data_IF_141960006044
#
_entry.id   IF_141960006044
#
_cell.length_a   1.000
_cell.length_b   1.000
_cell.length_c   1.000
_cell.angle_alpha   90.00
_cell.angle_beta   90.00
_cell.angle_gamma   90.00
#
_symmetry.space_group_name_H-M   'P 1'
#
loop_
_entity.id
_entity.type
_entity.pdbx_description
1 polymer ?
#
# COMPACT_ATOMS: atom_id res chain seq x y z
N UNK A 1 -41.78 31.07 27.78
CA UNK A 1 -41.27 30.98 26.38
C UNK A 1 -40.21 30.31 26.66
N UNK A 2 -39.90 28.42 25.85
CA UNK A 2 -38.23 28.17 25.73
C UNK A 2 -38.02 28.26 24.24
N UNK A 3 -37.15 28.81 23.71
CA UNK A 3 -36.72 28.41 22.47
C UNK A 3 -35.79 26.98 22.62
N UNK A 4 -36.76 25.86 21.17
CA UNK A 4 -36.18 24.52 20.86
C UNK A 4 -35.02 25.10 19.90
N UNK A 5 -33.89 24.77 20.26
CA UNK A 5 -32.38 24.56 19.96
C UNK A 5 -32.91 23.11 19.22
N UNK A 6 -32.89 23.01 17.78
CA UNK A 6 -32.77 21.72 16.80
C UNK A 6 -31.47 20.79 17.06
N UNK A 7 -31.60 19.71 16.85
CA UNK A 7 -30.31 18.33 17.07
C UNK A 7 -30.26 18.02 15.64
N UNK A 8 -29.26 18.74 15.00
CA UNK A 8 -29.01 18.31 13.93
C UNK A 8 -27.49 18.08 13.57
N UNK A 9 -27.10 16.80 13.67
CA UNK A 9 -26.06 16.39 14.16
C UNK A 9 -25.60 15.04 14.04
N UNK A 10 -25.91 14.00 12.94
CA UNK A 10 -25.82 12.19 13.14
C UNK A 10 -26.02 11.62 12.12
N UNK A 11 -25.41 12.26 10.94
CA UNK A 11 -25.58 11.26 10.14
C UNK A 11 -24.45 11.35 9.20
N UNK A 12 -23.03 11.96 9.46
CA UNK A 12 -21.86 11.99 8.63
C UNK A 12 -20.79 11.06 8.71
N UNK A 13 -21.22 9.90 10.16
CA UNK A 13 -20.30 8.90 10.08
C UNK A 13 -20.35 7.42 9.59
N UNK A 14 -21.26 7.49 8.74
CA UNK A 14 -21.13 5.87 8.33
C UNK A 14 -20.35 5.94 7.19
N UNK A 15 -20.09 6.86 6.17
CA UNK A 15 -18.99 7.03 5.43
C UNK A 15 -17.77 6.32 5.36
N UNK A 16 -16.97 6.66 6.43
CA UNK A 16 -15.62 6.09 6.40
C UNK A 16 -15.27 4.62 6.66
N UNK A 17 -16.24 4.16 7.19
CA UNK A 17 -15.79 2.45 6.89
C UNK A 17 -15.71 1.74 5.28
N UNK A 18 -16.09 2.36 4.78
CA UNK A 18 -16.09 1.69 3.56
C UNK A 18 -14.33 2.12 2.42
N UNK A 19 -13.81 2.84 3.20
CA UNK A 19 -12.19 3.07 2.72
C UNK A 19 -11.51 1.64 2.70
N UNK A 20 -12.00 0.56 2.99
CA UNK A 20 -11.16 -0.77 3.31
C UNK A 20 -11.06 -1.84 2.01
N UNK A 21 -11.68 -1.22 0.91
CA UNK A 21 -11.52 -1.58 -0.37
C UNK A 21 -10.61 -1.56 -1.47
N UNK A 22 -10.00 -0.34 -1.37
CA UNK A 22 -9.52 0.41 -2.25
C UNK A 22 -8.05 -0.41 -2.74
N UNK A 23 -7.62 -1.55 -1.81
CA UNK A 23 -6.47 -1.97 -1.94
C UNK A 23 -6.27 -3.36 -2.94
N UNK A 24 -7.18 -3.94 -3.75
CA UNK A 24 -7.46 -4.95 -4.50
C UNK A 24 -6.68 -4.26 -5.29
N UNK A 25 -4.96 -5.07 -5.35
CA UNK A 25 -4.17 -5.07 -6.48
C UNK A 25 -4.19 -6.29 -7.24
N UNK A 26 -5.08 -7.06 -7.74
CA UNK A 26 -5.18 -8.01 -8.37
C UNK A 26 -4.62 -8.22 -9.85
N UNK A 27 -3.75 -8.73 -10.79
CA UNK A 27 -2.89 -9.16 -11.85
C UNK A 27 -1.93 -8.97 -12.39
N UNK A 28 -1.08 -9.87 -11.83
CA UNK A 28 0.38 -10.14 -11.93
C UNK A 28 0.53 -11.30 -12.45
N UNK A 29 -0.65 -12.19 -12.41
CA UNK A 29 -0.19 -13.68 -13.37
C UNK A 29 -0.37 -13.66 -14.85
N UNK A 30 0.11 -12.87 -15.16
CA UNK A 30 0.23 -13.00 -16.86
C UNK A 30 1.23 -12.61 -17.77
N UNK A 31 2.68 -11.84 -17.08
CA UNK A 31 3.58 -11.11 -17.77
C UNK A 31 4.57 -11.78 -17.33
N UNK A 32 4.70 -13.29 -18.09
CA UNK A 32 5.80 -13.79 -18.24
C UNK A 32 5.60 -14.74 -19.55
N UNK A 33 6.25 -13.66 -20.68
CA UNK A 33 6.66 -14.51 -21.75
C UNK A 33 5.65 -14.06 -23.10
N UNK A 34 6.24 -13.24 -23.94
CA UNK A 34 5.84 -12.55 -25.24
C UNK A 34 6.05 -11.30 -25.14
N UNK A 35 6.78 -10.05 -25.37
CA UNK A 35 6.83 -9.65 -25.99
C UNK A 35 8.21 -9.66 -26.72
N UNK A 36 8.14 -10.55 -28.06
CA UNK A 36 8.74 -10.55 -29.08
C UNK A 36 8.15 -10.03 -30.25
N UNK A 37 8.90 -8.82 -29.96
CA UNK A 37 8.45 -7.91 -31.17
C UNK A 37 9.31 -8.46 -32.58
N UNK A 38 8.77 -8.88 -33.81
CA UNK A 38 8.79 -9.63 -34.62
C UNK A 38 9.52 -8.67 -36.14
N UNK A 39 9.79 -7.28 -35.57
CA UNK A 39 10.10 -6.27 -37.11
C UNK A 39 11.20 -5.58 -36.45
N UNK A 40 12.51 -6.13 -36.26
CA UNK A 40 13.89 -5.32 -36.06
C UNK A 40 14.71 -6.39 -36.00
N UNK A 41 15.14 -6.88 -37.71
CA UNK A 41 16.59 -7.11 -38.25
C UNK A 41 17.28 -6.94 -37.31
N UNK A 42 18.69 -7.37 -37.38
CA UNK A 42 20.20 -7.21 -36.91
C UNK A 42 20.61 -6.72 -36.53
N UNK A 43 20.55 -6.82 -35.62
CA UNK A 43 22.32 -6.03 -35.13
C UNK A 43 22.52 -6.89 -33.70
N UNK A 44 23.82 -7.32 -33.58
CA UNK A 44 24.58 -7.78 -32.68
C UNK A 44 23.90 -8.18 -31.49
N UNK A 45 24.13 -9.70 -31.13
CA UNK A 45 23.62 -10.53 -29.89
C UNK A 45 24.24 -9.51 -28.82
N UNK A 46 23.33 -8.53 -28.09
CA UNK A 46 23.67 -8.17 -26.79
C UNK A 46 23.53 -9.30 -25.50
N UNK A 47 24.11 -9.71 -25.22
CA UNK A 47 23.87 -10.44 -23.37
C UNK A 47 22.32 -9.78 -22.85
N UNK A 48 21.33 -10.35 -22.96
CA UNK A 48 20.20 -10.23 -21.52
C UNK A 48 20.52 -9.47 -21.23
N UNK A 49 19.76 -8.15 -20.87
CA UNK A 49 19.97 -7.20 -19.84
C UNK A 49 19.24 -8.41 -18.78
N UNK A 50 20.56 -8.53 -17.82
CA UNK A 50 19.23 -8.92 -16.73
C UNK A 50 19.19 -7.73 -15.97
N UNK A 51 18.12 -8.02 -15.52
CA UNK A 51 17.68 -6.97 -14.81
C UNK A 51 17.65 -7.34 -13.14
N UNK A 52 18.82 -6.48 -12.84
CA UNK A 52 19.45 -7.21 -11.60
C UNK A 52 18.46 -7.60 -10.75
N UNK A 53 18.74 -8.57 -9.34
CA UNK A 53 17.64 -8.60 -8.68
C UNK A 53 17.42 -7.96 -7.50
N UNK A 54 16.55 -7.45 -8.05
CA UNK A 54 15.82 -6.45 -6.76
C UNK A 54 15.37 -7.08 -5.41
N UNK A 55 15.83 -7.32 -4.76
CA UNK A 55 14.77 -7.35 -3.04
C UNK A 55 13.55 -7.01 -2.54
N UNK A 56 12.66 -7.56 -3.44
CA UNK A 56 11.20 -7.03 -2.66
C UNK A 56 11.02 -7.04 -1.42
N UNK A 57 10.50 -6.32 -0.72
CA UNK A 57 10.12 -6.85 1.09
C UNK A 57 8.72 -5.71 1.16
N UNK A 58 7.45 -6.85 1.67
CA UNK A 58 6.01 -6.69 1.92
C UNK A 58 6.77 -5.71 3.49
N UNK A 59 6.17 -4.38 3.82
CA UNK A 59 6.18 -3.88 5.03
C UNK A 59 4.61 -4.22 5.28
N UNK A 60 4.39 -4.38 6.39
CA UNK A 60 3.22 -3.49 6.96
C UNK A 60 2.39 -4.12 8.45
N UNK A 61 1.56 -3.85 8.87
CA UNK A 61 1.52 -3.42 10.35
C UNK A 61 -0.17 -2.86 10.29
N UNK A 62 -0.54 -2.96 11.83
CA UNK A 62 -1.89 -2.20 12.27
C UNK A 62 -1.78 -1.03 12.51
N UNK A 63 -2.75 -0.15 12.09
CA UNK A 63 -2.75 1.65 12.11
C UNK A 63 -2.13 1.12 13.39
N UNK A 64 -1.42 2.32 14.07
CA UNK A 64 -1.05 2.98 15.05
C UNK A 64 0.30 2.39 15.35
N UNK A 65 0.61 0.57 14.61
CA UNK A 65 1.52 -0.16 14.84
C UNK A 65 2.80 0.79 15.07
N UNK A 66 3.52 1.54 14.46
CA UNK A 66 4.76 2.93 14.02
C UNK A 66 5.30 2.60 12.38
N UNK A 67 5.03 1.70 11.96
CA UNK A 67 5.50 1.14 10.22
C UNK A 67 6.03 2.21 9.54
N UNK A 68 5.37 3.50 10.05
CA UNK A 68 6.24 4.31 9.38
C UNK A 68 7.33 5.30 10.04
N UNK A 69 7.58 4.96 11.12
CA UNK A 69 9.05 4.64 12.14
C UNK A 69 9.99 3.49 10.86
N UNK A 70 9.59 2.71 11.20
CA UNK A 70 10.44 1.68 10.68
C UNK A 70 10.90 1.84 8.77
N UNK A 71 9.82 2.29 8.59
CA UNK A 71 9.98 2.36 6.84
C UNK A 71 10.86 3.60 6.72
N UNK A 72 11.25 4.31 7.65
CA UNK A 72 11.79 5.78 7.75
C UNK A 72 13.45 5.70 8.14
N UNK A 73 13.61 4.52 8.81
CA UNK A 73 14.40 4.04 9.75
C UNK A 73 15.40 3.01 8.47
N UNK A 74 14.42 2.19 7.75
CA UNK A 74 14.89 1.38 6.73
C UNK A 74 15.25 2.69 5.40
N UNK A 75 15.05 3.62 5.61
CA UNK A 75 15.59 4.67 4.10
C UNK A 75 16.79 4.82 5.24
N UNK A 76 16.88 5.08 5.75
CA UNK A 76 18.68 5.99 6.34
C UNK A 76 19.48 4.47 5.75
N UNK A 77 19.40 3.26 6.18
CA UNK A 77 19.86 2.38 5.78
C UNK A 77 19.69 2.22 3.76
N UNK A 78 19.51 3.25 3.21
CA UNK A 78 19.50 2.97 1.75
C UNK A 78 18.41 2.09 1.11
N UNK A 79 17.11 1.66 2.02
CA UNK A 79 15.90 1.07 1.16
C UNK A 79 15.34 1.99 0.05
N UNK A 80 14.69 1.68 -0.92
CA UNK A 80 14.00 2.54 -1.68
C UNK A 80 12.42 1.87 -0.73
N UNK A 81 11.70 3.02 -0.85
CA UNK A 81 10.31 2.72 -0.09
C UNK A 81 9.23 3.24 -1.28
N UNK A 82 8.36 2.21 -1.63
CA UNK A 82 7.29 2.08 -2.26
C UNK A 82 6.03 2.51 -1.53
N UNK A 83 5.42 3.48 -1.63
CA UNK A 83 3.86 3.59 -0.31
C UNK A 83 2.82 3.40 -1.58
N UNK A 84 2.45 1.60 -1.00
CA UNK A 84 1.75 1.75 -1.74
C UNK A 84 0.67 2.60 -2.30
N UNK A 85 -0.16 3.65 -1.19
CA UNK A 85 -1.65 4.39 -0.83
C UNK A 85 -1.19 5.88 -1.69
N UNK A 86 0.33 6.14 -2.05
CA UNK A 86 1.07 7.23 -2.39
C UNK A 86 0.83 6.95 -3.58
N UNK A 87 1.02 5.64 -3.96
CA UNK A 87 0.86 5.32 -5.41
C UNK A 87 -0.36 5.11 -6.16
N UNK A 88 -1.59 4.98 -4.87
CA UNK A 88 -3.04 4.72 -5.49
C UNK A 88 -3.56 5.83 -5.77
N UNK A 89 -2.84 7.01 -5.25
CA UNK A 89 -3.33 8.48 -5.27
C UNK A 89 -2.64 9.21 -6.27
N UNK A 90 -1.67 8.92 -6.79
CA UNK A 90 -0.76 9.87 -7.10
C UNK A 90 -1.18 9.39 -8.80
N UNK A 91 -2.16 7.82 -9.04
CA UNK A 91 -2.62 7.88 -10.49
C UNK A 91 -3.95 8.53 -10.56
N UNK A 92 -4.38 8.81 -9.73
CA UNK A 92 -5.78 9.53 -9.93
C UNK A 92 -5.93 11.09 -9.73
N UNK A 93 -4.31 12.00 -9.76
CA UNK A 93 -4.26 13.02 -9.54
C UNK A 93 -4.83 13.70 -11.17
N UNK A 94 -5.36 15.16 -11.15
CA UNK A 94 -5.45 15.67 -12.17
C UNK A 94 -4.58 15.55 -13.34
N UNK A 95 -5.45 15.17 -14.42
CA UNK A 95 -4.95 14.98 -15.68
C UNK A 95 -4.05 13.77 -16.17
N UNK A 96 -4.44 12.90 -15.12
CA UNK A 96 -4.06 11.33 -15.53
C UNK A 96 -4.95 10.61 -16.13
N UNK A 97 -4.53 9.86 -16.80
CA UNK A 97 -5.47 8.60 -17.65
C UNK A 97 -6.57 8.11 -16.97
N UNK A 98 -6.20 7.44 -15.29
CA UNK A 98 -6.88 7.24 -14.65
C UNK A 98 -7.85 7.33 -14.10
N UNK A 99 -7.81 9.16 -14.15
CA UNK A 99 -8.71 10.07 -13.33
C UNK A 99 -10.18 10.07 -14.39
N UNK A 100 -9.00 10.35 -15.77
CA UNK A 100 -9.96 10.65 -16.77
C UNK A 100 -11.30 9.07 -17.28
N UNK A 101 -10.78 8.37 -17.21
CA UNK A 101 -11.35 7.03 -16.90
C UNK A 101 -12.77 7.01 -15.98
N UNK A 102 -12.33 7.37 -14.81
CA UNK A 102 -13.14 7.33 -13.65
C UNK A 102 -13.93 8.02 -13.94
N UNK A 103 -14.06 9.41 -14.75
CA UNK A 103 -15.00 10.97 -14.77
C UNK A 103 -15.94 10.24 -15.96
N UNK A 104 -15.33 9.48 -16.91
CA UNK A 104 -16.06 8.70 -17.89
C UNK A 104 -17.25 7.42 -17.42
N UNK A 105 -16.66 6.77 -16.77
CA UNK A 105 -17.53 5.85 -16.19
C UNK A 105 -18.01 6.15 -14.78
N UNK A 106 -18.21 7.16 -13.90
CA UNK A 106 -18.78 7.58 -12.87
C UNK A 106 -19.70 9.15 -12.86
N UNK A 107 -18.78 10.03 -13.90
CA UNK A 107 -19.86 11.13 -14.53
C UNK A 107 -18.70 11.88 -13.84
N UNK A 108 -19.00 13.26 -14.19
CA UNK A 108 -18.47 14.51 -13.50
C UNK A 108 -18.26 14.90 -12.41
N UNK A 109 -19.17 14.17 -11.73
CA UNK A 109 -19.49 14.42 -10.66
C UNK A 109 -18.96 14.14 -9.30
N UNK A 110 -17.72 13.41 -9.67
CA UNK A 110 -16.69 12.97 -8.78
C UNK A 110 -15.28 13.52 -8.66
N UNK A 111 -15.38 14.77 -9.29
CA UNK A 111 -14.67 15.92 -9.41
C UNK A 111 -15.29 17.15 -8.24
N UNK A 112 -13.69 17.39 -7.69
CA UNK A 112 -14.51 18.44 -6.89
C UNK A 112 -14.17 20.06 -7.57
N UNK A 113 -14.44 20.95 -7.09
CA UNK A 113 -14.01 22.15 -7.94
C UNK A 113 -12.91 22.62 -8.36
N UNK A 114 -11.70 21.95 -7.71
CA UNK A 114 -10.72 22.35 -7.89
C UNK A 114 -10.15 21.55 -8.99
N UNK A 115 -10.94 20.19 -9.88
CA UNK A 115 -10.55 19.04 -10.74
C UNK A 115 -9.79 18.06 -10.20
N UNK A 116 -9.89 17.87 -9.11
CA UNK A 116 -9.35 17.22 -8.49
C UNK A 116 -10.20 16.02 -7.58
N UNK A 117 -10.26 14.76 -7.73
CA UNK A 117 -11.15 13.34 -7.21
C UNK A 117 -11.68 13.58 -5.96
N UNK A 118 -13.03 13.90 -5.90
CA UNK A 118 -13.83 13.89 -4.61
C UNK A 118 -13.86 12.31 -4.47
N UNK A 119 -12.81 12.02 -3.64
CA UNK A 119 -12.77 10.42 -3.20
C UNK A 119 -13.97 10.29 -2.49
N UNK A 120 -14.94 10.81 -1.37
CA UNK A 120 -15.78 10.25 -0.97
C UNK A 120 -17.08 9.79 -1.60
N UNK A 121 -17.49 10.97 -2.71
CA UNK A 121 -18.50 10.61 -3.79
C UNK A 121 -17.61 9.56 -4.95
N UNK A 122 -16.78 9.32 -4.76
CA UNK A 122 -16.50 8.64 -5.87
C UNK A 122 -16.88 7.13 -5.03
N UNK A 123 -16.11 6.94 -3.94
CA UNK A 123 -16.33 5.71 -2.74
C UNK A 123 -18.27 5.35 -3.08
N UNK A 124 -18.63 6.46 -2.71
CA UNK A 124 -20.23 6.10 -2.45
C UNK A 124 -21.24 5.59 -3.47
N UNK A 125 -20.54 6.09 -5.22
CA UNK A 125 -21.24 5.28 -6.57
C UNK A 125 -20.06 3.91 -6.41
N UNK A 126 -18.79 3.84 -6.23
CA UNK A 126 -17.79 2.65 -6.80
C UNK A 126 -18.74 1.73 -5.59
N UNK A 127 -18.93 1.58 -4.53
CA UNK A 127 -19.41 0.72 -3.91
C UNK A 127 -21.06 0.64 -3.48
N UNK A 128 -21.80 0.85 -4.69
CA UNK A 128 -23.18 0.80 -4.74
C UNK A 128 -23.66 -0.25 -4.77
N UNK A 129 -22.62 -0.95 -6.09
CA UNK A 129 -23.14 -2.31 -6.52
C UNK A 129 -21.72 -3.32 -7.02
N UNK A 130 -21.60 -4.45 -7.12
CA UNK A 130 -20.13 -5.01 -7.17
C UNK A 130 -19.80 -4.40 -8.72
N UNK A 131 -21.18 -4.43 -9.10
CA UNK A 131 -20.09 -4.27 -10.96
C UNK A 131 -19.62 -2.68 -11.06
N UNK A 132 -20.22 -1.71 -10.10
CA UNK A 132 -19.26 -0.46 -9.90
C UNK A 132 -17.89 -0.57 -9.32
N UNK A 133 -17.76 -1.08 -8.62
CA UNK A 133 -16.36 -1.79 -7.89
C UNK A 133 -15.34 -2.39 -8.74
N UNK A 134 -16.29 -3.38 -9.77
CA UNK A 134 -15.38 -4.13 -10.72
C UNK A 134 -14.85 -3.13 -11.63
N UNK A 135 -15.66 -2.39 -11.97
CA UNK A 135 -14.86 -1.12 -13.05
C UNK A 135 -14.15 0.19 -12.41
N UNK A 136 -14.13 0.51 -11.16
CA UNK A 136 -13.32 0.89 -10.69
C UNK A 136 -12.14 0.24 -10.13
N UNK A 137 -11.87 -0.78 -10.53
CA UNK A 137 -10.76 -1.76 -10.11
C UNK A 137 -10.14 -1.85 -11.54
N UNK A 138 -10.89 -2.52 -12.28
CA UNK A 138 -10.62 -1.89 -13.89
C UNK A 138 -9.34 -1.33 -14.15
N UNK A 139 -10.37 -0.06 -13.84
CA UNK A 139 -9.24 1.17 -14.76
C UNK A 139 -8.73 1.82 -13.83
N UNK A 140 -8.38 1.51 -12.36
CA UNK A 140 -7.22 2.05 -11.50
C UNK A 140 -6.11 0.88 -11.36
N UNK A 141 -6.18 -0.64 -10.64
CA UNK A 141 -5.62 -1.08 -11.07
C UNK A 141 -4.52 -1.13 -12.26
N UNK A 142 -4.61 -1.09 -13.31
CA UNK A 142 -3.52 -1.33 -14.09
C UNK A 142 -2.52 0.27 -13.89
N UNK A 143 -3.64 1.28 -13.79
CA UNK A 143 -2.37 2.68 -13.65
C UNK A 143 -1.76 2.56 -12.47
N UNK A 144 -2.37 1.87 -11.22
CA UNK A 144 -1.47 1.68 -10.33
C UNK A 144 -0.10 0.26 -10.32
N UNK A 145 -0.24 -0.66 -10.97
CA UNK A 145 0.43 -1.37 -11.56
C UNK A 145 2.16 -0.36 -11.98
N UNK A 146 1.59 -0.19 -13.20
CA UNK A 146 2.74 0.55 -14.10
C UNK A 146 3.27 1.89 -12.89
N UNK A 147 2.68 2.62 -12.27
CA UNK A 147 3.50 3.16 -11.59
C UNK A 147 4.33 2.77 -10.57
N UNK A 148 3.79 1.57 -10.03
CA UNK A 148 4.80 0.83 -9.14
C UNK A 148 5.81 0.03 -9.73
N UNK A 149 5.26 -0.42 -10.81
CA UNK A 149 6.65 -1.02 -11.55
C UNK A 149 7.97 0.42 -12.05
N UNK A 150 7.18 1.79 -12.53
CA UNK A 150 7.66 2.34 -12.90
C UNK A 150 9.38 2.92 -11.68
N UNK A 151 8.26 3.35 -10.54
CA UNK A 151 9.51 3.48 -9.34
C UNK A 151 10.02 2.27 -8.76
N UNK A 152 9.72 0.83 -9.02
CA UNK A 152 10.72 0.14 -8.46
C UNK A 152 12.10 0.34 -10.12
N UNK A 153 11.19 -0.14 -10.93
CA UNK A 153 12.32 0.40 -11.66
C UNK A 153 13.76 1.69 -12.10
N UNK A 154 12.74 2.79 -11.12
CA UNK A 154 13.91 3.74 -11.22
C UNK A 154 14.92 3.70 -9.48
N UNK A 155 14.57 2.33 -8.92
CA UNK A 155 15.26 2.14 -7.61
C UNK A 155 17.01 1.57 -8.45
N UNK A 156 17.86 1.57 -7.81
CA UNK A 156 19.00 1.20 -7.96
C UNK A 156 19.10 -0.18 -8.01
N UNK A 157 19.82 -0.45 -9.32
CA UNK A 157 19.94 -2.16 -9.62
C UNK A 157 19.95 -3.42 -8.76
N UNK A 158 21.14 -2.56 -7.85
CA UNK A 158 21.22 -3.49 -6.39
C UNK A 158 20.39 -2.92 -4.99
N UNK A 159 19.05 -2.03 -5.18
CA UNK A 159 18.56 -1.57 -3.97
C UNK A 159 17.65 -2.97 -3.34
N UNK A 160 17.42 -2.53 -1.95
CA UNK A 160 15.86 -3.34 -1.24
C UNK A 160 15.13 -2.42 -1.43
N UNK A 161 14.02 -2.60 -2.35
CA UNK A 161 12.76 -2.38 -2.53
C UNK A 161 11.50 -2.50 -1.81
N UNK A 162 11.35 -2.02 -0.79
CA UNK A 162 10.64 -1.56 0.67
C UNK A 162 8.98 -1.64 0.07
N UNK A 163 7.80 -2.42 -0.02
CA UNK A 163 6.32 -2.02 -0.59
C UNK A 163 5.69 -1.78 1.01
N UNK A 164 5.53 -0.51 1.61
CA UNK A 164 4.96 -0.12 2.31
C UNK A 164 3.29 -0.70 1.90
N UNK A 165 2.84 -1.09 2.59
CA UNK A 165 1.33 -2.04 1.76
C UNK A 165 0.62 -2.35 3.28
N UNK A 166 -0.14 -1.47 3.62
CA UNK A 166 -1.02 -1.20 4.85
C UNK A 166 -1.96 -2.21 4.96
N UNK A 167 -2.71 -2.88 4.20
CA UNK A 167 -3.73 -3.96 4.37
C UNK A 167 -2.98 -4.86 3.52
N UNK A 168 -1.44 -5.25 3.70
CA UNK A 168 -1.11 -6.91 3.05
C UNK A 168 -1.65 -8.00 3.75
N UNK A 169 -2.22 -8.13 4.73
CA UNK A 169 -2.57 -9.11 5.10
C UNK A 169 -4.05 -9.34 5.13
N UNK A 170 -4.96 -8.24 4.63
CA UNK A 170 -6.23 -8.56 4.07
C UNK A 170 -6.38 -8.52 2.50
N UNK A 171 -5.21 -8.31 1.37
CA UNK A 171 -5.69 -8.21 0.77
C UNK A 171 -4.40 -9.79 -0.20
N UNK A 172 -5.18 -10.65 -0.82
CA UNK A 172 -5.00 -11.62 -1.19
C UNK A 172 -4.13 -11.64 -2.61
N UNK A 173 -4.49 -9.97 -2.95
CA UNK A 173 -4.02 -9.75 -4.20
C UNK A 173 -2.59 -9.25 -3.97
N UNK A 174 -2.66 -8.31 -2.92
CA UNK A 174 -1.12 -7.70 -2.64
C UNK A 174 -0.55 -9.52 -2.34
N UNK A 175 -0.53 -10.16 -1.33
CA UNK A 175 0.42 -11.33 -0.49
C UNK A 175 0.52 -12.20 -2.48
N UNK A 176 -0.27 -12.21 -3.48
CA UNK A 176 -0.02 -12.62 -4.57
C UNK A 176 1.15 -11.79 -5.39
N UNK A 177 1.43 -10.93 -4.86
CA UNK A 177 2.94 -10.79 -5.71
C UNK A 177 4.02 -11.07 -5.08
N UNK A 178 3.79 -12.11 -4.43
CA UNK A 178 5.38 -12.86 -3.71
C UNK A 178 6.46 -12.32 -3.09
N UNK A 179 6.12 -11.69 -1.96
CA UNK A 179 6.99 -11.22 -1.04
C UNK A 179 7.87 -11.68 -0.55
N UNK A 180 9.26 -11.96 -1.17
CA UNK A 180 10.23 -13.62 -0.45
C UNK A 180 10.16 -12.97 1.12
N UNK A 181 10.22 -11.57 1.53
CA UNK A 181 10.44 -11.25 2.48
C UNK A 181 8.85 -10.06 2.97
N UNK A 182 8.42 -10.66 4.05
CA UNK A 182 7.06 -9.97 5.03
C UNK A 182 7.26 -9.19 6.42
N UNK A 183 7.67 -7.96 6.19
CA UNK A 183 8.26 -7.40 7.40
C UNK A 183 6.57 -6.89 7.93
N UNK A 184 5.91 -7.10 9.59
CA UNK A 184 5.50 -7.49 10.52
C UNK A 184 5.09 -6.14 11.74
N UNK A 185 5.06 -4.81 11.10
CA UNK A 185 5.11 -4.00 12.67
C UNK A 185 4.10 -4.21 13.48
N UNK A 186 4.23 -4.47 14.80
CA UNK A 186 3.43 -4.78 15.66
C UNK A 186 3.56 -3.99 17.39
N UNK A 187 2.47 -3.67 17.71
CA UNK A 187 2.53 -2.83 18.66
C UNK A 187 1.37 -3.63 19.71
N UNK A 188 1.36 -3.32 21.00
CA UNK A 188 -0.21 -3.78 22.40
C UNK A 188 -1.09 -2.48 21.49
N UNK A 189 -2.09 -3.04 21.90
CA UNK A 189 -3.39 -2.82 21.80
C UNK A 189 -3.49 -0.79 22.18
N UNK A 190 -3.17 -0.94 23.36
CA UNK A 190 -3.04 0.55 24.05
C UNK A 190 -2.62 1.44 24.00
N UNK A 191 -1.12 1.06 23.41
CA UNK A 191 -0.12 1.59 23.23
C UNK A 191 -0.80 2.12 21.75
N UNK A 192 -1.20 1.56 20.73
CA UNK A 192 -1.65 1.67 19.55
C UNK A 192 -3.24 2.87 19.37
N UNK A 193 -4.03 2.83 20.36
CA UNK A 193 -4.78 3.53 21.44
C UNK A 193 -4.19 4.62 21.43
N UNK A 194 -3.07 5.04 22.30
CA UNK A 194 -2.57 6.18 23.06
C UNK A 194 -1.81 6.83 21.70
N UNK A 195 -1.37 6.10 20.56
CA UNK A 195 -0.75 7.17 19.51
C UNK A 195 -1.44 7.44 18.61
N UNK A 196 -2.29 6.78 18.74
CA UNK A 196 -3.69 7.82 17.59
C UNK A 196 -4.55 8.71 18.29
N UNK A 197 -4.65 9.20 19.72
CA UNK A 197 -4.97 9.87 20.25
C UNK A 197 -4.27 10.89 19.73
N UNK A 198 -3.27 11.04 20.55
CA UNK A 198 -1.81 11.62 20.16
C UNK A 198 -1.96 12.05 19.06
N UNK A 199 -2.55 11.94 17.76
CA UNK A 199 -3.00 12.66 16.55
C UNK A 199 -3.92 13.14 16.11
N UNK A 200 -5.10 13.16 17.39
CA UNK A 200 -6.24 13.54 17.17
C UNK A 200 -7.38 12.80 16.79
N UNK A 201 -6.74 11.50 16.75
CA UNK A 201 -8.26 10.61 16.70
C UNK A 201 -8.70 10.01 18.04
N UNK A 202 -10.22 10.14 18.03
CA UNK A 202 -10.96 9.75 19.07
C UNK A 202 -10.85 8.35 19.33
N UNK A 203 -10.62 8.47 20.60
CA UNK A 203 -10.17 6.13 21.24
C UNK A 203 -12.00 5.44 20.36
N UNK A 204 -12.82 6.10 20.52
CA UNK A 204 -13.56 4.96 20.03
C UNK A 204 -13.28 4.54 18.41
N UNK A 205 -13.16 5.80 17.98
CA UNK A 205 -12.77 5.54 16.37
C UNK A 205 -11.28 4.85 16.25
N UNK A 206 -10.29 4.73 16.93
CA UNK A 206 -9.22 4.60 16.64
C UNK A 206 -9.53 2.86 16.56
N UNK A 207 -10.02 2.24 18.38
CA UNK A 207 -10.93 1.39 18.18
C UNK A 207 -11.50 0.36 17.11
N UNK A 208 -12.14 1.36 17.16
CA UNK A 208 -12.97 0.60 15.40
C UNK A 208 -12.58 0.62 14.05
N UNK A 209 -11.35 1.31 14.05
CA UNK A 209 -10.53 1.18 12.72
C UNK A 209 -9.83 0.02 13.32
N UNK A 210 -9.08 -0.55 14.53
CA UNK A 210 -8.12 -1.48 14.46
C UNK A 210 -9.03 -2.49 14.38
N UNK A 211 -10.55 -2.36 15.01
CA UNK A 211 -11.12 -4.13 15.28
C UNK A 211 -11.46 -4.41 13.89
N UNK A 212 -11.52 -3.42 12.39
CA UNK A 212 -11.62 -3.54 11.59
C UNK A 212 -10.61 -3.68 10.13
N UNK A 213 -9.14 -4.45 11.18
CA UNK A 213 -7.94 -4.95 10.43
C UNK A 213 -8.18 -6.51 10.41
N UNK A 214 -7.04 -6.50 10.14
CA UNK A 214 -6.80 -8.22 10.12
C UNK A 214 -6.58 -8.39 11.71
N UNK A 215 -6.66 -9.66 12.18
CA UNK A 215 -5.97 -9.52 13.87
C UNK A 215 -4.35 -9.65 13.45
N UNK A 216 -3.64 -9.64 14.94
CA UNK A 216 -2.05 -9.76 14.63
C UNK A 216 -1.78 -11.13 14.72
N UNK A 217 -2.06 -12.30 14.64
CA UNK A 217 -2.25 -13.68 14.62
C UNK A 217 -2.93 -13.71 12.60
N UNK A 218 -3.39 -13.17 12.09
CA UNK A 218 -3.35 -13.10 10.75
C UNK A 218 -2.35 -12.81 9.97
N UNK A 219 -1.86 -11.18 10.34
CA UNK A 219 -0.52 -10.96 10.06
C UNK A 219 0.36 -11.18 10.40
N UNK A 220 0.85 -12.60 11.68
CA UNK A 220 1.97 -13.16 11.84
C UNK A 220 1.83 -14.27 11.14
N UNK A 221 0.76 -15.02 10.69
CA UNK A 221 0.59 -16.25 9.75
C UNK A 221 1.12 -15.68 8.75
N UNK A 222 1.54 -14.81 8.02
CA UNK A 222 2.16 -14.07 6.72
C UNK A 222 3.51 -13.66 6.99
N UNK A 223 4.52 -13.08 8.33
CA UNK A 223 5.31 -12.39 8.36
C UNK A 223 6.21 -13.83 8.09
N UNK A 224 7.76 -12.82 7.28
CA UNK A 224 8.81 -13.70 7.56
C UNK A 224 9.76 -12.97 8.57
N UNK A 225 9.64 -11.40 9.30
CA UNK A 225 10.03 -11.25 10.40
C UNK A 225 8.80 -9.66 10.81
N UNK A 226 8.83 -9.71 12.15
CA UNK A 226 7.98 -9.60 13.35
C UNK A 226 9.06 -8.58 13.79
N UNK A 227 8.62 -7.16 13.10
CA UNK A 227 9.26 -6.03 14.93
C UNK A 227 8.33 -5.85 15.55
N UNK A 228 8.58 -5.99 17.06
CA UNK A 228 8.22 -5.12 18.12
C UNK A 228 7.83 -3.76 18.39
N UNK A 229 7.31 -3.04 18.47
CA UNK A 229 7.61 -1.59 18.41
C UNK A 229 6.67 -1.29 19.53
N UNK A 230 7.05 -1.95 21.06
CA UNK A 230 6.12 -1.83 22.08
C UNK A 230 7.31 -0.95 22.96
N UNK A 231 8.30 -0.87 23.00
CA UNK A 231 9.51 -0.73 23.34
C UNK A 231 10.10 1.03 23.13
N UNK A 232 11.40 1.64 23.31
CA UNK A 232 12.00 2.75 23.01
C UNK A 232 12.42 2.32 21.73
N UNK A 233 12.51 3.81 21.31
CA UNK A 233 13.08 4.08 20.13
C UNK A 233 14.28 3.52 19.40
N UNK A 234 15.01 3.31 20.88
CA UNK A 234 16.71 2.31 20.91
C UNK A 234 16.55 1.14 20.49
N UNK A 235 15.23 0.35 21.05
CA UNK A 235 15.13 -0.89 21.35
C UNK A 235 14.37 -1.09 19.79
N UNK A 236 13.71 -0.34 19.29
CA UNK A 236 13.49 -0.65 17.90
C UNK A 236 14.51 -0.78 16.94
N UNK A 237 15.56 0.98 17.02
CA UNK A 237 16.67 0.86 15.92
C UNK A 237 17.22 -0.40 15.78
N UNK A 238 17.60 -1.22 17.16
CA UNK A 238 18.30 -2.15 17.16
C UNK A 238 17.70 -3.64 16.20
N UNK A 239 16.17 -4.01 16.77
CA UNK A 239 15.36 -4.87 15.98
C UNK A 239 15.90 -3.97 14.23
N UNK A 240 15.79 -2.63 14.08
CA UNK A 240 15.51 -2.83 12.73
C UNK A 240 17.12 -2.77 11.72
N UNK A 241 17.90 -2.83 12.62
CA UNK A 241 19.62 -3.09 12.57
C UNK A 241 19.35 -4.80 12.06
N UNK A 242 19.13 -5.11 13.35
CA UNK A 242 19.05 -6.91 12.55
C UNK A 242 18.52 -7.34 11.50
N UNK A 243 17.45 -6.61 11.13
CA UNK A 243 16.40 -6.72 10.15
C UNK A 243 17.18 -6.54 9.13
N UNK A 244 17.96 -5.28 9.12
CA UNK A 244 18.61 -4.95 7.55
C UNK A 244 19.51 -5.84 7.45
N UNK A 245 20.96 -6.38 8.11
CA UNK A 245 21.38 -7.47 8.51
C UNK A 245 21.22 -8.75 7.76
N UNK A 246 19.78 -8.87 7.90
CA UNK A 246 19.71 -10.20 7.12
C UNK A 246 18.59 -9.88 6.23
N UNK A 247 18.81 -8.97 5.65
CA UNK A 247 17.58 -8.02 4.18
C UNK A 247 19.16 -8.39 3.63
N UNK A 248 20.29 -7.89 3.79
CA UNK A 248 21.56 -8.05 3.12
C UNK A 248 21.68 -9.42 3.02
N UNK A 249 21.78 -10.17 3.92
CA UNK A 249 22.19 -11.77 3.60
C UNK A 249 21.14 -12.54 2.57
N UNK A 250 19.97 -12.06 2.58
CA UNK A 250 18.95 -12.80 1.88
C UNK A 250 18.87 -11.91 0.46
N UNK A 251 19.14 -10.59 0.68
CA UNK A 251 19.53 -10.35 -1.15
C UNK A 251 20.60 -10.93 -1.76
N UNK A 252 21.88 -11.06 -1.01
CA UNK A 252 23.00 -12.55 -1.68
C UNK A 252 22.52 -13.56 -2.03
N UNK A 253 21.82 -14.18 -1.06
CA UNK A 253 21.32 -15.85 -1.64
C UNK A 253 20.42 -15.40 -2.82
N UNK A 254 19.71 -14.46 -2.63
CA UNK A 254 18.89 -14.15 -4.29
C UNK A 254 19.99 -14.35 -5.48
N UNK A 255 20.47 -13.47 -5.43
CA UNK A 255 21.58 -13.36 -6.58
C UNK A 255 22.63 -14.30 -6.66
N UNK A 256 23.31 -15.35 -5.97
CA UNK A 256 23.71 -16.70 -6.11
C UNK A 256 22.82 -17.33 -6.57
N UNK A 257 21.34 -17.54 -6.71
CA UNK A 257 20.71 -18.57 -7.40
C UNK A 257 20.29 -18.27 -8.69
N UNK A 258 20.33 -16.56 -9.34
CA UNK A 258 20.12 -16.56 -10.67
C UNK A 258 20.95 -16.64 -11.47
#
# INVERSE_FOLDING_TARGET
MPLSLSVAGAQSNQMEYRHREWTSLSTLRGISRRFFCSRCGGLGAGSPIRSPPVLLVGLTGGIGSGKSTVAALLVRYGAVVVDADAVARSVVEPGTPALGGLVERFGAGVLGIDGALDRPKLAELAFADEQSRKDLEAITHPAINTEFLRQMQAAPADAIVVCDVPLLAESEQARARGYPVIVVVEAPLDLRLDRLEARGVLRDDAARRIAAQASDEERRAIATHVIDNSGELDDLERQVDDLWADLLRIKAEHEARQ
#
